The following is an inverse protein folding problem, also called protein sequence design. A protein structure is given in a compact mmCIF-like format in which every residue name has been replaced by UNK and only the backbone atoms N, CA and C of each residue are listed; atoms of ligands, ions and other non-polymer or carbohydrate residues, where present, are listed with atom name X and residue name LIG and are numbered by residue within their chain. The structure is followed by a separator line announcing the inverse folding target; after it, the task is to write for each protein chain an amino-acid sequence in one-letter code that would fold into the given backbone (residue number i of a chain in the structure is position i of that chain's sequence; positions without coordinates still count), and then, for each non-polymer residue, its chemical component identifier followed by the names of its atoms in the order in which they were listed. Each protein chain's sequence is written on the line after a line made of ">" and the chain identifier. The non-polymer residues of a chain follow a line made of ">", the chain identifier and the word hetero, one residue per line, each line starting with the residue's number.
data_IF_897620133638
#
_entry.id   IF_897620133638
#
_cell.length_a   1.000
_cell.length_b   1.000
_cell.length_c   1.000
_cell.angle_alpha   90.00
_cell.angle_beta   90.00
_cell.angle_gamma   90.00
#
_symmetry.space_group_name_H-M   'P 1'
#
loop_
_entity.id
_entity.type
_entity.pdbx_description
1 polymer ?
#
# COMPACT_ATOMS: atom_id res chain seq x y z
N UNK A 1 -29.01 25.91 -2.40
CA UNK A 1 -28.42 25.03 -1.01
C UNK A 1 -28.94 25.66 0.15
N UNK A 2 -29.13 25.04 1.01
CA UNK A 2 -28.94 25.22 2.65
C UNK A 2 -28.06 25.16 3.27
N UNK A 3 -27.49 25.55 4.44
CA UNK A 3 -26.15 25.33 5.06
C UNK A 3 -26.40 23.54 5.46
N UNK A 4 -28.00 23.42 5.57
CA UNK A 4 -27.64 21.72 5.82
C UNK A 4 -27.61 20.77 4.49
N UNK A 5 -27.77 21.11 3.65
CA UNK A 5 -27.10 20.62 2.29
C UNK A 5 -25.80 20.36 2.14
N UNK A 6 -25.11 21.81 2.86
CA UNK A 6 -24.06 22.01 2.65
C UNK A 6 -23.01 21.00 3.55
N UNK A 7 -23.87 20.61 4.70
CA UNK A 7 -22.73 20.02 5.80
C UNK A 7 -23.17 18.53 5.32
N UNK A 8 -24.40 18.07 4.96
CA UNK A 8 -24.70 16.67 4.44
C UNK A 8 -23.69 16.18 3.52
N UNK A 9 -23.75 16.79 1.93
CA UNK A 9 -22.42 16.62 1.40
C UNK A 9 -21.02 16.83 1.97
N UNK A 10 -20.31 17.81 2.61
CA UNK A 10 -19.14 17.49 3.75
C UNK A 10 -19.29 16.58 4.16
N UNK A 11 -19.65 15.50 4.45
CA UNK A 11 -20.39 14.31 5.62
C UNK A 11 -19.47 13.59 4.77
N UNK A 12 -20.38 13.20 3.16
CA UNK A 12 -20.54 12.12 2.28
C UNK A 12 -19.11 12.00 1.61
N UNK A 13 -18.72 13.38 1.46
CA UNK A 13 -17.40 13.48 0.65
C UNK A 13 -16.59 12.99 1.61
N UNK A 14 -16.46 13.05 3.24
CA UNK A 14 -15.12 12.69 3.82
C UNK A 14 -15.63 11.44 3.95
N UNK A 15 -16.55 10.63 4.20
CA UNK A 15 -16.75 9.53 4.60
C UNK A 15 -16.17 8.77 3.57
N UNK A 16 -16.57 9.25 1.83
CA UNK A 16 -15.97 8.55 0.91
C UNK A 16 -14.29 8.54 0.33
N UNK A 17 -13.61 9.63 1.30
CA UNK A 17 -12.46 10.11 1.01
C UNK A 17 -12.09 8.61 1.90
N UNK A 18 -12.12 8.88 3.44
CA UNK A 18 -11.64 7.70 4.58
C UNK A 18 -11.77 6.51 3.37
N UNK A 19 -13.26 6.15 3.19
CA UNK A 19 -13.03 5.03 2.46
C UNK A 19 -12.01 4.30 1.68
N UNK A 20 -11.72 5.10 0.67
CA UNK A 20 -11.02 5.16 -0.18
C UNK A 20 -9.19 4.95 0.23
N UNK A 21 -9.29 5.53 1.28
CA UNK A 21 -8.06 5.97 1.99
C UNK A 21 -7.76 4.05 2.69
N UNK A 22 -8.77 3.73 3.02
CA UNK A 22 -8.51 2.30 4.00
C UNK A 22 -8.09 1.38 2.58
N UNK A 23 -9.24 1.67 1.64
CA UNK A 23 -9.18 0.71 0.32
C UNK A 23 -7.77 0.40 -0.20
N UNK A 24 -6.95 1.65 -0.53
CA UNK A 24 -5.89 1.68 -0.62
C UNK A 24 -4.62 1.12 0.32
N UNK A 25 -4.74 1.71 1.32
CA UNK A 25 -3.84 0.94 2.82
C UNK A 25 -4.26 -0.29 2.64
N UNK A 26 -4.92 -1.28 2.37
CA UNK A 26 -5.21 -2.51 1.96
C UNK A 26 -4.90 -2.99 0.80
N UNK A 27 -4.96 -2.32 -0.10
CA UNK A 27 -4.19 -2.96 -1.22
C UNK A 27 -2.90 -2.81 -1.27
N UNK A 28 -2.39 -2.13 -0.87
CA UNK A 28 -0.68 -1.77 -0.61
C UNK A 28 -0.28 -2.88 0.38
N UNK A 29 -0.76 -2.98 1.30
CA UNK A 29 -0.59 -4.17 2.35
C UNK A 29 -0.55 -5.71 2.29
N UNK A 30 -1.71 -5.39 0.58
CA UNK A 30 -2.02 -7.10 0.20
C UNK A 30 -0.57 -7.06 -1.13
N UNK A 31 -0.42 -6.48 -1.71
CA UNK A 31 0.63 -6.09 -2.47
C UNK A 31 2.21 -6.84 -1.66
N UNK A 32 2.00 -6.11 -0.72
CA UNK A 32 3.46 -6.14 -0.06
C UNK A 32 3.63 -8.09 0.68
N UNK A 33 2.21 -8.68 1.18
CA UNK A 33 2.30 -9.74 1.34
C UNK A 33 2.49 -10.79 0.45
N UNK A 34 1.83 -10.66 -0.67
CA UNK A 34 1.87 -11.41 -1.69
C UNK A 34 3.63 -11.53 -2.40
N UNK A 35 4.18 -10.49 -2.43
CA UNK A 35 5.62 -10.38 -2.41
C UNK A 35 6.31 -11.20 -1.36
N UNK A 36 6.43 -11.08 -0.21
CA UNK A 36 6.54 -11.86 0.76
C UNK A 36 6.28 -13.26 0.70
N UNK A 37 4.81 -13.48 0.32
CA UNK A 37 4.63 -15.18 0.40
C UNK A 37 5.32 -15.81 -0.61
N UNK A 38 5.68 -15.11 -1.72
CA UNK A 38 6.58 -15.76 -2.99
C UNK A 38 7.61 -15.58 -2.95
N UNK A 39 8.67 -15.12 -1.88
CA UNK A 39 9.80 -15.87 -1.43
C UNK A 39 9.98 -16.58 -0.60
N UNK A 40 8.78 -16.62 0.33
CA UNK A 40 8.73 -17.79 1.45
C UNK A 40 8.52 -19.08 0.54
N UNK A 41 7.69 -18.82 -0.55
CA UNK A 41 7.16 -20.15 -1.56
C UNK A 41 8.72 -20.92 -2.27
N UNK A 42 9.40 -19.87 -2.82
CA UNK A 42 10.39 -20.23 -3.73
C UNK A 42 11.17 -21.23 -2.91
N UNK A 43 11.60 -21.42 -1.37
CA UNK A 43 11.95 -22.32 -1.45
C UNK A 43 13.68 -22.25 -1.76
N UNK A 44 14.37 -20.82 -1.71
CA UNK A 44 15.94 -20.49 -1.70
C UNK A 44 16.74 -21.80 -1.02
N UNK A 45 17.92 -21.43 -2.06
CA UNK A 45 18.91 -22.98 -2.35
C UNK A 45 19.79 -22.45 -1.10
N UNK A 46 20.03 -21.03 -0.36
CA UNK A 46 20.87 -20.41 1.04
C UNK A 46 20.54 -19.25 1.12
N UNK A 47 21.05 -18.91 2.29
CA UNK A 47 20.74 -17.58 2.94
C UNK A 47 21.16 -16.57 2.07
N UNK A 48 21.97 -16.66 1.10
CA UNK A 48 22.69 -15.78 0.04
C UNK A 48 21.16 -15.22 -0.73
N UNK A 49 20.92 -15.94 -1.38
CA UNK A 49 19.22 -16.20 -2.49
C UNK A 49 18.49 -15.32 -1.83
N UNK A 50 18.15 -16.25 -0.33
CA UNK A 50 17.41 -15.56 0.03
C UNK A 50 17.12 -13.82 0.64
N UNK A 51 18.58 -13.21 0.77
CA UNK A 51 18.79 -11.95 1.43
C UNK A 51 19.18 -11.42 -0.49
N UNK A 52 19.24 -11.96 -1.54
CA UNK A 52 19.21 -11.29 -2.14
C UNK A 52 17.46 -10.93 -2.62
N UNK A 53 16.78 -11.97 -2.45
CA UNK A 53 15.32 -11.90 -2.99
C UNK A 53 14.45 -10.76 -1.86
N UNK A 54 14.73 -10.49 -0.28
CA UNK A 54 14.60 -9.58 0.62
C UNK A 54 14.96 -8.25 -0.28
N UNK A 55 16.14 -8.09 -0.64
CA UNK A 55 17.24 -6.91 -0.56
C UNK A 55 15.90 -6.34 -2.62
N UNK A 56 15.48 -7.38 -3.32
CA UNK A 56 14.98 -6.62 -4.33
C UNK A 56 13.86 -5.60 -3.74
N UNK A 57 12.74 -6.71 -3.01
CA UNK A 57 11.17 -5.93 -2.73
C UNK A 57 11.57 -5.04 -1.46
N UNK A 58 12.52 -4.83 -0.74
CA UNK A 58 13.25 -3.64 -0.17
C UNK A 58 13.40 -2.69 -0.80
N UNK A 59 14.08 -2.63 -1.94
CA UNK A 59 14.60 -2.08 -2.88
C UNK A 59 12.98 -1.16 -3.87
N UNK A 60 12.30 -1.78 -4.18
CA UNK A 60 11.06 -1.45 -4.39
C UNK A 60 10.22 -0.72 -3.46
N UNK A 61 10.12 -0.85 -2.56
CA UNK A 61 9.65 0.08 -1.24
C UNK A 61 9.98 1.13 -1.32
N UNK A 62 11.42 1.33 -0.84
CA UNK A 62 11.79 2.65 -1.02
C UNK A 62 11.60 3.57 -2.37
N UNK A 63 11.83 2.66 -3.32
CA UNK A 63 11.25 3.54 -4.63
C UNK A 63 10.06 3.63 -4.70
N UNK A 64 8.50 3.32 -4.32
CA UNK A 64 7.61 3.24 -4.15
C UNK A 64 7.34 4.83 -3.24
N UNK A 65 7.79 4.72 -1.88
CA UNK A 65 8.18 5.81 -0.85
C UNK A 65 8.56 7.27 -1.79
N UNK A 66 9.89 6.80 -2.34
CA UNK A 66 10.39 8.07 -2.98
C UNK A 66 8.94 8.86 -3.90
N UNK A 67 8.78 7.99 -4.43
CA UNK A 67 7.62 8.27 -5.44
C UNK A 67 7.01 9.16 -4.62
N UNK A 68 5.63 8.14 -3.74
CA UNK A 68 5.09 9.26 -3.03
C UNK A 68 5.03 10.33 -2.00
N UNK A 69 6.22 10.37 -1.70
CA UNK A 69 6.68 11.96 -1.02
C UNK A 69 7.13 12.79 -2.34
N UNK A 70 7.16 12.56 -3.17
CA UNK A 70 7.47 13.34 -4.27
C UNK A 70 6.17 14.44 -5.00
N UNK A 71 4.94 13.70 -4.66
CA UNK A 71 3.76 13.97 -4.38
C UNK A 71 3.42 14.91 -3.28
#
# INVERSE_FOLDING_TARGET
>A
MSNEDRSAFLKEVQARFDKKLKENEISILEYWKEQLDRIQAMKPEGIASLQLQIKKVSEMMANRIKILKKV
#
